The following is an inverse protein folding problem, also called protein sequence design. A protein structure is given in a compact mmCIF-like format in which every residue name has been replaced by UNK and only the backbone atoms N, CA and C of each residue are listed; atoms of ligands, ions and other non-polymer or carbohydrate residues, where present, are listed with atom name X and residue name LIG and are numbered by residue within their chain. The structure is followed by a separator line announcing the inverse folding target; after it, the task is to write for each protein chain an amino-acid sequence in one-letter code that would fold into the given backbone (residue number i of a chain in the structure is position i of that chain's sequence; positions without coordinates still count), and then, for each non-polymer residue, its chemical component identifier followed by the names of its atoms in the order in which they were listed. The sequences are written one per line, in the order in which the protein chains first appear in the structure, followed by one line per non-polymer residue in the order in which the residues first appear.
data_IF_931657709120
#
_entry.id   IF_931657709120
#
_cell.length_a   1.000
_cell.length_b   1.000
_cell.length_c   1.000
_cell.angle_alpha   90.00
_cell.angle_beta   90.00
_cell.angle_gamma   90.00
#
_symmetry.space_group_name_H-M   'P 1'
#
loop_
_entity.id
_entity.type
_entity.pdbx_description
1 polymer ?
#
# COMPACT_ATOMS: atom_id res chain seq x y z
N UNK A 1 14.18 -10.98 12.70
CA UNK A 1 12.53 -12.04 12.79
C UNK A 1 13.27 -12.35 11.90
N UNK A 2 12.88 -14.38 12.14
CA UNK A 2 13.31 -15.14 10.92
C UNK A 2 12.40 -15.92 10.22
N UNK A 3 11.13 -15.61 10.40
CA UNK A 3 10.05 -16.27 9.93
C UNK A 3 8.94 -15.74 9.48
N UNK A 4 8.05 -14.55 8.49
CA UNK A 4 7.23 -13.90 8.63
C UNK A 4 6.35 -14.72 8.26
N UNK A 5 6.14 -15.87 7.75
CA UNK A 5 4.96 -16.62 7.74
C UNK A 5 4.71 -17.40 8.97
N UNK A 6 5.24 -17.49 9.90
CA UNK A 6 4.25 -17.59 11.44
C UNK A 6 3.53 -16.75 11.63
N UNK A 7 3.35 -15.05 11.80
CA UNK A 7 2.61 -14.00 12.05
C UNK A 7 0.94 -14.48 11.92
N UNK A 8 0.34 -14.74 12.59
CA UNK A 8 -1.12 -13.84 12.59
C UNK A 8 -1.40 -13.36 11.55
N UNK A 9 -2.27 -14.23 10.33
CA UNK A 9 -2.94 -13.35 9.06
C UNK A 9 -3.57 -12.37 9.49
N UNK A 10 -3.30 -11.22 9.03
CA UNK A 10 -4.12 -9.97 9.08
C UNK A 10 -5.39 -9.80 7.61
N UNK A 11 -6.45 -9.53 7.93
CA UNK A 11 -7.28 -10.00 7.20
C UNK A 11 -7.17 -8.46 6.15
N UNK A 12 -7.71 -8.88 4.66
CA UNK A 12 -7.58 -7.60 3.72
C UNK A 12 -8.88 -6.34 3.89
N UNK A 13 -8.37 -5.62 4.29
CA UNK A 13 -9.83 -4.16 3.93
C UNK A 13 -11.00 -4.76 2.94
N UNK A 14 -12.40 -4.25 3.69
CA UNK A 14 -13.49 -5.08 2.94
C UNK A 14 -13.22 -4.26 1.65
N UNK A 15 -13.08 -3.12 1.34
CA UNK A 15 -12.58 -1.97 0.14
C UNK A 15 -11.50 -2.70 -0.86
N UNK A 16 -11.01 -3.38 -0.53
CA UNK A 16 -9.63 -3.63 -1.55
C UNK A 16 -10.17 -4.77 -2.65
N UNK A 17 -9.88 -3.95 -3.75
CA UNK A 17 -9.97 -4.75 -4.80
C UNK A 17 -8.86 -5.98 -5.43
N UNK A 18 -8.38 -7.22 -4.39
CA UNK A 18 -7.88 -7.63 -5.03
C UNK A 18 -7.28 -9.13 -4.08
N UNK A 19 -7.21 -10.01 -4.97
CA UNK A 19 -7.00 -11.23 -3.87
C UNK A 19 -5.55 -11.52 -4.20
N UNK A 20 -4.89 -11.34 -2.87
CA UNK A 20 -3.24 -11.65 -2.79
C UNK A 20 -2.98 -12.87 -2.47
N UNK A 21 -2.34 -13.20 -3.20
CA UNK A 21 -0.97 -14.26 -3.33
C UNK A 21 -0.63 -15.06 -1.96
N UNK A 22 -0.68 -16.57 -1.89
CA UNK A 22 -0.20 -16.80 -0.34
C UNK A 22 1.26 -16.06 0.27
N UNK A 23 2.35 -15.61 -0.64
CA UNK A 23 3.41 -15.11 -0.59
C UNK A 23 3.00 -13.48 -0.22
N UNK A 24 2.50 -12.86 -1.01
CA UNK A 24 1.61 -11.75 -0.72
C UNK A 24 1.12 -11.28 0.18
N UNK A 25 -0.11 -11.80 0.80
CA UNK A 25 -0.16 -12.00 2.42
C UNK A 25 0.53 -12.40 3.37
N UNK A 26 1.39 -12.84 3.34
CA UNK A 26 2.47 -12.90 4.48
C UNK A 26 3.52 -11.64 4.49
N UNK A 27 3.76 -11.18 3.05
CA UNK A 27 4.39 -9.99 3.10
C UNK A 27 3.61 -8.86 3.66
N UNK A 28 1.97 -8.66 3.06
CA UNK A 28 1.13 -7.39 3.52
C UNK A 28 1.08 -8.13 5.27
N UNK A 29 0.99 -8.94 5.24
CA UNK A 29 0.88 -9.46 7.87
C UNK A 29 2.27 -8.94 8.37
N UNK A 30 3.28 -9.27 7.37
CA UNK A 30 4.55 -8.73 8.04
C UNK A 30 4.62 -7.18 8.21
N UNK A 31 4.06 -6.49 7.15
CA UNK A 31 4.22 -5.05 6.95
C UNK A 31 2.85 -4.43 8.37
N UNK A 32 1.93 -4.86 8.49
CA UNK A 32 1.50 -4.50 9.42
C UNK A 32 1.80 -5.03 10.88
N UNK A 33 2.16 -6.00 11.07
CA UNK A 33 3.50 -6.34 12.05
C UNK A 33 4.23 -5.47 12.40
N UNK A 34 5.39 -5.16 11.60
CA UNK A 34 6.10 -3.92 11.37
C UNK A 34 5.60 -2.57 12.15
N UNK A 35 4.59 -2.10 11.16
CA UNK A 35 4.29 -0.98 11.72
C UNK A 35 3.29 -1.06 12.88
N UNK A 36 3.09 -1.63 13.60
CA UNK A 36 2.27 -2.11 14.98
C UNK A 36 3.14 -2.17 15.69
N UNK A 37 4.59 -2.58 15.58
CA UNK A 37 5.40 -2.69 16.48
C UNK A 37 6.41 -1.29 16.79
N UNK A 38 6.20 -0.44 15.73
CA UNK A 38 6.84 0.90 15.25
C UNK A 38 8.56 0.51 14.90
N UNK A 39 8.69 -0.39 14.03
CA UNK A 39 9.88 0.11 13.27
C UNK A 39 9.67 -0.18 11.73
N UNK A 40 10.54 0.21 11.19
CA UNK A 40 10.48 0.83 9.78
C UNK A 40 10.61 -1.07 8.71
N UNK A 41 10.53 -1.12 7.51
CA UNK A 41 9.96 -2.21 6.50
C UNK A 41 10.99 -2.17 5.44
N UNK A 42 11.80 -2.83 5.49
CA UNK A 42 12.05 -3.01 3.79
C UNK A 42 11.34 -4.31 2.91
N UNK A 43 10.31 -3.68 2.22
CA UNK A 43 10.04 -5.12 1.48
C UNK A 43 10.70 -5.26 0.11
N UNK A 44 11.91 -6.30 -0.09
CA UNK A 44 12.71 -6.84 -0.68
C UNK A 44 12.24 -8.04 -1.58
N UNK A 45 11.35 -8.46 -2.09
CA UNK A 45 10.64 -9.20 -2.74
C UNK A 45 11.24 -9.21 -4.13
N UNK A 46 11.37 -10.28 -4.82
CA UNK A 46 11.79 -9.85 -6.52
C UNK A 46 10.87 -8.86 -7.35
N UNK A 47 11.41 -8.27 -8.12
CA UNK A 47 11.12 -7.87 -8.89
C UNK A 47 9.74 -8.31 -9.69
N UNK A 48 8.41 -8.16 -9.81
CA UNK A 48 6.92 -9.03 -10.75
C UNK A 48 6.23 -9.82 -9.85
N UNK A 49 7.29 -9.79 -7.81
CA UNK A 49 6.12 -10.46 -7.22
C UNK A 49 5.16 -9.11 -6.77
N UNK A 50 4.55 -8.25 -6.79
CA UNK A 50 3.63 -7.20 -7.04
C UNK A 50 3.62 -6.43 -5.59
N UNK A 51 4.95 -6.00 -5.46
CA UNK A 51 5.26 -5.11 -4.24
C UNK A 51 4.25 -4.34 -4.21
N UNK A 52 3.71 -3.84 -5.04
CA UNK A 52 2.93 -2.41 -5.24
C UNK A 52 0.98 -3.14 -4.82
N UNK A 53 0.91 -4.38 -4.99
CA UNK A 53 -0.60 -4.20 -4.46
C UNK A 53 -0.69 -4.39 -3.34
N UNK A 54 0.51 -5.29 -2.56
CA UNK A 54 0.75 -5.52 -1.31
C UNK A 54 0.88 -4.28 -0.04
N UNK A 55 2.24 -3.05 -1.01
CA UNK A 55 1.77 -1.97 -0.13
C UNK A 55 0.44 -1.47 -0.59
N UNK A 56 -0.37 -1.70 -1.23
CA UNK A 56 -1.71 -0.78 -1.25
C UNK A 56 -2.71 -1.25 -0.69
N UNK A 57 -2.54 -2.84 -0.35
CA UNK A 57 -3.36 -3.18 1.12
C UNK A 57 -2.86 -2.70 1.81
N UNK A 58 -1.91 -2.78 2.52
CA UNK A 58 -1.20 -1.92 3.53
C UNK A 58 -1.72 -0.64 3.79
N UNK A 59 -1.70 0.42 2.77
CA UNK A 59 -2.30 1.76 2.84
C UNK A 59 -3.56 1.88 3.68
N UNK A 60 -4.34 1.22 2.31
CA UNK A 60 -5.57 0.87 2.68
C UNK A 60 -6.14 0.67 3.75
N UNK A 61 -5.68 -0.21 4.52
CA UNK A 61 -5.71 -1.05 5.86
C UNK A 61 -5.17 -0.05 6.79
N UNK A 62 -4.51 0.85 7.21
CA UNK A 62 -4.04 2.03 7.35
C UNK A 62 -4.77 2.76 7.68
N UNK A 63 -5.73 3.40 6.36
CA UNK A 63 -6.43 4.18 6.50
C UNK A 63 -8.05 4.10 6.82
N UNK A 64 -8.06 2.35 7.13
CA UNK A 64 -9.46 2.24 7.34
C UNK A 64 -9.26 1.86 8.92
N UNK A 65 -8.00 1.89 9.62
CA UNK A 65 -7.76 1.89 11.46
C UNK A 65 -7.93 3.38 11.25
N UNK A 66 -7.67 4.19 10.86
CA UNK A 66 -7.36 5.45 11.24
C UNK A 66 -7.41 6.35 9.90
N UNK A 67 -8.30 7.28 9.83
CA UNK A 67 -8.90 8.01 9.13
C UNK A 67 -7.53 9.76 8.56
N UNK A 68 -6.98 9.65 10.13
CA UNK A 68 -6.20 10.99 9.88
C UNK A 68 -5.11 10.40 9.61
N UNK A 69 -4.54 8.88 9.81
CA UNK A 69 -3.37 8.57 8.91
C UNK A 69 -3.43 9.11 7.87
N UNK A 70 -1.95 9.88 7.51
CA UNK A 70 -0.93 10.32 6.05
C UNK A 70 0.05 9.42 5.71
N UNK A 71 0.04 9.47 4.69
CA UNK A 71 0.79 8.48 3.99
C UNK A 71 1.93 9.33 2.68
N UNK A 72 2.98 9.63 2.26
CA UNK A 72 4.12 10.17 1.31
C UNK A 72 4.13 8.79 0.96
N UNK A 73 4.26 8.41 -0.57
CA UNK A 73 4.39 7.81 -1.46
C UNK A 73 5.62 8.15 -2.36
N UNK A 74 6.80 7.83 -2.06
CA UNK A 74 8.25 8.74 -3.40
C UNK A 74 8.12 7.35 -4.19
N UNK A 75 8.34 8.14 -5.61
CA UNK A 75 8.23 7.28 -6.39
C UNK A 75 8.95 7.67 -7.14
N UNK A 76 9.52 7.24 -8.97
CA UNK A 76 10.41 7.61 -9.68
C UNK A 76 9.05 8.13 -10.28
N UNK A 77 9.02 9.36 -11.29
CA UNK A 77 8.50 10.29 -12.01
C UNK A 77 7.49 9.59 -13.02
N UNK A 78 8.21 8.16 -13.82
CA UNK A 78 8.25 7.42 -14.82
C UNK A 78 6.84 6.52 -13.82
N UNK A 79 6.59 6.37 -12.67
CA UNK A 79 6.19 5.18 -12.73
C UNK A 79 4.63 5.96 -11.79
N UNK A 80 4.91 7.14 -11.86
CA UNK A 80 3.46 8.10 -11.27
C UNK A 80 2.03 7.46 -11.57
N UNK A 81 2.73 7.45 -13.42
CA UNK A 81 0.53 7.23 -14.02
C UNK A 81 0.28 5.76 -13.83
N UNK A 82 1.35 4.59 -13.70
CA UNK A 82 1.15 3.24 -13.21
C UNK A 82 0.55 3.28 -11.99
N UNK A 83 0.96 3.86 -10.70
CA UNK A 83 0.86 3.70 -9.53
C UNK A 83 -0.62 4.35 -9.25
N UNK A 84 -1.20 5.31 -9.76
CA UNK A 84 -2.42 5.93 -10.53
C UNK A 84 -2.85 4.80 -10.73
N UNK A 85 -3.03 3.76 -12.05
CA UNK A 85 -3.81 3.11 -12.30
C UNK A 85 -3.59 1.57 -11.25
N UNK A 86 -2.84 1.48 -10.28
CA UNK A 86 -2.81 0.52 -9.60
C UNK A 86 -3.82 0.82 -8.54
N UNK A 87 -3.46 2.11 -8.23
CA UNK A 87 -4.69 2.63 -6.80
C UNK A 87 -6.24 2.38 -7.38
N UNK A 88 -6.18 2.80 -8.35
CA UNK A 88 -7.84 3.01 -9.14
C UNK A 88 -8.46 1.70 -9.30
N UNK A 89 -7.82 0.58 -9.71
CA UNK A 89 -7.77 -0.66 -9.97
C UNK A 89 -8.00 -1.53 -8.52
N UNK A 90 -6.76 -2.05 -7.71
CA UNK A 90 -6.93 -2.14 -6.10
C UNK A 90 -7.30 -1.69 -5.12
N UNK A 91 -7.23 0.00 -4.60
CA UNK A 91 -8.19 0.79 -3.65
C UNK A 91 -8.62 1.59 -4.19
N UNK A 92 -9.79 1.93 -4.76
CA UNK A 92 -10.29 3.20 -5.34
C UNK A 92 -11.09 3.84 -4.30
N UNK A 93 -10.96 3.07 -3.26
CA UNK A 93 -11.74 3.85 -2.06
C UNK A 93 -10.52 4.84 -1.42
N UNK A 94 -9.27 4.54 -1.51
CA UNK A 94 -8.28 5.37 -1.06
C UNK A 94 -7.69 6.52 -1.37
N UNK A 95 -8.13 7.80 -0.57
CA UNK A 95 -8.11 9.02 -0.97
C UNK A 95 -6.76 9.27 -1.40
N UNK A 96 -6.14 9.63 -2.32
CA UNK A 96 -4.76 10.29 -2.79
C UNK A 96 -4.95 11.59 -3.36
N UNK A 97 -3.47 12.25 -3.42
CA UNK A 97 -2.83 13.38 -4.06
C UNK A 97 -1.84 13.27 -4.83
N UNK A 98 -1.42 13.38 -6.36
CA UNK A 98 -0.11 13.62 -6.85
C UNK A 98 0.59 14.96 -6.92
N UNK A 99 1.46 14.27 -5.70
CA UNK A 99 2.50 15.68 -5.85
C UNK A 99 3.73 15.58 -6.48
N UNK A 100 3.89 16.14 -7.86
CA UNK A 100 5.13 16.30 -8.84
C UNK A 100 4.95 17.37 -10.28
N UNK A 101 5.55 18.69 -9.67
CA UNK A 101 6.00 19.48 -11.08
C UNK A 101 4.76 20.40 -10.73
N UNK A 102 5.41 21.86 -11.20
CA UNK A 102 4.27 23.42 -11.15
C UNK A 102 3.31 23.19 -12.48
N UNK A 103 2.53 21.48 -12.62
CA UNK A 103 1.90 21.96 -13.88
C UNK A 103 0.88 20.96 -13.97
N UNK A 104 -0.29 21.41 -13.57
CA UNK A 104 -1.89 20.14 -13.08
C UNK A 104 -1.87 19.34 -11.98
N UNK A 105 -2.81 19.76 -11.14
CA UNK A 105 -2.90 19.22 -10.38
C UNK A 105 -4.06 17.84 -10.72
N UNK A 106 -3.51 16.82 -10.45
CA UNK A 106 -4.68 15.81 -10.87
C UNK A 106 -4.74 14.57 -9.36
N UNK A 107 -5.55 14.81 -8.69
CA UNK A 107 -6.34 13.98 -7.74
C UNK A 107 -7.52 14.56 -7.00
N UNK A 108 -8.35 14.13 -6.39
CA UNK A 108 -9.47 14.28 -5.53
C UNK A 108 -8.88 15.42 -4.16
N UNK A 109 -9.43 16.11 -4.14
CA UNK A 109 -9.13 17.10 -3.37
C UNK A 109 -9.79 16.30 -1.93
N UNK A 110 -9.20 16.73 -1.00
CA UNK A 110 -9.09 16.17 0.22
C UNK A 110 -9.77 17.67 0.87
N UNK A 111 -11.07 17.80 0.90
CA UNK A 111 -11.84 19.01 2.00
C UNK A 111 -11.54 18.31 3.30
#
# INVERSE_FOLDING_TARGET
MRSPAKLRRVGLPKCFNAILRPYQNTGYTWLNYMNKTGFGACLADDMGLGKTVQILAFLQRMYQDNREARALLIVPASLLGNWEKEIEKFAPKLPYFILHGGGREKGQALL
#
